data_IF_167816652894
#
_entry.id   IF_167816652894
#
_cell.length_a   1.000
_cell.length_b   1.000
_cell.length_c   1.000
_cell.angle_alpha   90.00
_cell.angle_beta   90.00
_cell.angle_gamma   90.00
#
_symmetry.space_group_name_H-M   'P 1'
#
loop_
_entity.id
_entity.type
_entity.pdbx_description
1 polymer ?
#
# COMPACT_ATOMS: atom_id res chain seq x y z
N UNK A 1 24.11 4.41 -3.41
CA UNK A 1 22.40 4.67 -2.52
C UNK A 1 22.32 6.06 -3.60
N UNK A 2 21.08 5.46 -4.32
CA UNK A 2 20.10 6.76 -5.24
C UNK A 2 19.51 7.37 -4.06
N UNK A 3 19.47 8.73 -3.75
CA UNK A 3 18.70 9.92 -2.87
C UNK A 3 17.31 9.34 -3.33
N UNK A 4 16.62 8.47 -2.52
CA UNK A 4 15.52 8.65 -2.38
C UNK A 4 14.53 9.87 -2.81
N UNK A 5 14.21 9.46 -4.21
CA UNK A 5 13.28 10.90 -4.56
C UNK A 5 12.12 11.32 -3.53
N UNK A 6 12.56 12.05 -3.04
CA UNK A 6 11.16 12.75 -1.92
C UNK A 6 9.88 12.86 -2.96
N UNK A 7 8.68 12.05 -2.49
CA UNK A 7 7.36 12.10 -3.32
C UNK A 7 6.77 13.34 -3.12
N UNK A 8 6.92 13.76 -4.36
CA UNK A 8 6.40 14.86 -4.24
C UNK A 8 4.86 14.76 -3.55
N UNK A 9 4.58 15.72 -2.78
CA UNK A 9 3.01 15.84 -2.08
C UNK A 9 2.28 16.59 -2.90
N UNK A 10 1.18 15.54 -3.14
CA UNK A 10 -0.14 16.00 -3.64
C UNK A 10 -0.92 16.71 -3.02
N UNK A 11 -1.06 18.49 -3.13
CA UNK A 11 -1.95 19.08 -2.15
C UNK A 11 -3.09 19.10 -2.96
N UNK A 12 -4.27 18.17 -2.68
CA UNK A 12 -5.64 17.87 -2.82
C UNK A 12 -6.05 18.71 -2.17
N UNK A 13 -7.36 19.66 -3.08
CA UNK A 13 -8.23 20.25 -2.70
C UNK A 13 -9.74 19.79 -1.77
N UNK A 14 -9.46 19.68 -0.77
CA UNK A 14 -10.84 18.88 -0.23
C UNK A 14 -12.06 19.32 0.10
N UNK A 15 -12.09 20.26 -0.83
CA UNK A 15 -13.70 20.78 -1.53
C UNK A 15 -13.84 20.34 -2.31
N UNK A 16 -13.34 19.82 -3.12
CA UNK A 16 -13.44 18.92 -4.74
C UNK A 16 -14.00 17.52 -4.36
N UNK A 17 -15.39 17.34 -5.45
CA UNK A 17 -16.30 16.67 -5.48
C UNK A 17 -15.95 15.49 -5.35
N UNK A 18 -15.14 14.91 -6.37
CA UNK A 18 -14.54 13.99 -6.53
C UNK A 18 -13.52 13.23 -5.35
N UNK A 19 -12.94 14.44 -4.79
CA UNK A 19 -12.05 14.01 -3.59
C UNK A 19 -13.25 13.42 -1.97
N UNK A 20 -14.05 14.77 -2.47
CA UNK A 20 -15.00 13.69 -1.01
C UNK A 20 -15.76 12.40 -1.32
N UNK A 21 -16.06 11.97 -2.52
CA UNK A 21 -16.48 10.69 -3.18
C UNK A 21 -15.22 9.59 -2.59
N UNK A 22 -14.34 10.21 -2.83
CA UNK A 22 -13.17 9.29 -2.71
C UNK A 22 -13.14 8.15 -0.60
N UNK A 23 -12.98 9.73 0.07
CA UNK A 23 -12.73 9.97 1.16
C UNK A 23 -13.31 8.69 2.04
N UNK A 24 -14.27 7.84 1.89
CA UNK A 24 -15.13 7.19 2.97
C UNK A 24 -14.00 5.93 2.29
N UNK A 25 -14.24 5.81 1.18
CA UNK A 25 -13.41 4.23 0.50
C UNK A 25 -10.99 4.45 1.00
N UNK A 26 -11.32 5.93 1.41
CA UNK A 26 -9.79 6.07 1.68
C UNK A 26 -9.74 5.74 3.23
N UNK A 27 -10.53 6.20 3.77
CA UNK A 27 -10.74 5.53 5.75
C UNK A 27 -10.93 4.11 5.95
N UNK A 28 -12.08 3.77 5.33
CA UNK A 28 -11.83 2.23 5.22
C UNK A 28 -10.82 1.49 4.95
N UNK A 29 -9.95 1.83 4.05
CA UNK A 29 -8.80 1.34 3.60
C UNK A 29 -7.77 1.71 4.72
N UNK A 30 -7.56 2.54 5.55
CA UNK A 30 -6.51 3.13 6.08
C UNK A 30 -6.92 2.29 7.67
N UNK A 31 -8.33 2.00 8.00
CA UNK A 31 -8.37 1.08 9.08
C UNK A 31 -8.38 -0.37 8.89
N UNK A 32 -8.12 -0.88 7.43
CA UNK A 32 -7.84 -2.20 7.22
C UNK A 32 -6.78 -2.53 7.18
N UNK A 33 -5.49 -1.50 6.83
CA UNK A 33 -4.07 -1.17 6.45
C UNK A 33 -4.08 -1.42 8.15
N UNK A 34 -4.43 -0.79 8.92
CA UNK A 34 -3.53 -1.07 10.53
C UNK A 34 -4.26 -2.63 10.85
N UNK A 35 -5.60 -2.64 10.81
CA UNK A 35 -5.85 -4.21 11.23
C UNK A 35 -4.89 -5.29 10.36
N UNK A 36 -4.51 -5.16 9.05
CA UNK A 36 -3.62 -6.52 8.08
C UNK A 36 -1.96 -5.99 8.97
N UNK A 37 -1.50 -4.85 8.85
CA UNK A 37 -0.28 -4.94 9.46
C UNK A 37 -0.40 -4.92 11.04
N UNK A 38 -1.16 -5.11 12.02
CA UNK A 38 -1.61 -5.29 13.40
C UNK A 38 -1.20 -6.95 13.37
N UNK A 39 -2.08 -7.42 12.77
CA UNK A 39 -1.88 -9.27 12.44
C UNK A 39 -0.62 -9.42 11.82
N UNK A 40 0.06 -8.94 10.91
CA UNK A 40 1.15 -9.29 10.10
C UNK A 40 2.24 -9.01 11.38
N UNK A 41 2.37 -7.95 12.12
CA UNK A 41 3.20 -7.66 13.69
C UNK A 41 2.92 -9.13 14.25
N UNK A 42 1.47 -9.42 15.00
CA UNK A 42 1.65 -10.49 15.39
C UNK A 42 1.74 -11.67 14.87
N UNK A 43 1.86 -12.29 13.60
CA UNK A 43 2.01 -12.89 13.10
C UNK A 43 4.37 -13.48 13.08
N UNK A 44 4.77 -11.81 13.06
CA UNK A 44 6.07 -11.81 13.28
C UNK A 44 6.62 -12.20 14.81
N UNK A 45 6.06 -11.59 15.52
CA UNK A 45 6.22 -11.97 17.19
C UNK A 45 6.28 -13.58 17.47
N UNK A 46 5.06 -14.47 16.90
CA UNK A 46 4.96 -15.43 16.93
C UNK A 46 5.97 -16.27 16.35
N UNK A 47 6.63 -16.40 15.55
CA UNK A 47 7.76 -16.51 14.49
C UNK A 47 8.82 -16.61 15.22
N UNK A 48 9.25 -15.04 16.00
CA UNK A 48 10.20 -15.12 17.18
C UNK A 48 10.22 -15.63 18.47
N UNK A 49 9.07 -15.86 18.39
CA UNK A 49 8.88 -16.33 19.87
C UNK A 49 9.41 -17.76 19.84
N UNK A 50 8.56 -18.64 18.54
CA UNK A 50 8.77 -19.99 18.17
C UNK A 50 10.69 -20.21 18.07
N UNK A 51 11.19 -19.26 17.22
CA UNK A 51 12.55 -19.21 17.83
C UNK A 51 13.43 -18.86 18.66
N UNK A 52 12.91 -18.55 19.75
CA UNK A 52 13.48 -17.70 21.34
C UNK A 52 14.26 -16.43 20.86
N UNK A 53 13.24 -15.94 19.56
CA UNK A 53 13.63 -14.41 19.88
C UNK A 53 15.20 -14.15 18.92
N UNK A 54 15.90 -15.26 18.52
CA UNK A 54 16.70 -15.09 17.32
C UNK A 54 16.42 -14.94 16.00
N UNK A 55 16.93 -13.94 15.82
CA UNK A 55 16.35 -13.38 14.08
C UNK A 55 17.09 -14.10 13.17
N UNK A 56 18.44 -15.16 12.95
CA UNK A 56 18.62 -15.74 12.32
C UNK A 56 18.20 -17.22 11.79
N UNK A 57 17.28 -17.62 13.02
CA UNK A 57 16.34 -18.54 12.86
C UNK A 57 14.91 -18.55 12.40
N UNK A 58 14.31 -17.46 13.00
CA UNK A 58 13.26 -16.87 12.48
C UNK A 58 12.98 -16.10 10.88
N UNK A 59 14.08 -15.69 10.54
CA UNK A 59 14.83 -15.12 9.42
C UNK A 59 15.80 -14.93 8.67
N UNK A 60 16.64 -15.74 8.76
CA UNK A 60 17.65 -16.26 8.05
C UNK A 60 18.14 -15.22 6.89
N UNK A 61 19.44 -14.63 6.40
CA UNK A 61 20.11 -14.11 5.69
C UNK A 61 19.26 -14.75 4.56
N UNK A 62 19.44 -14.18 3.55
CA UNK A 62 19.38 -15.17 2.10
C UNK A 62 20.94 -15.85 1.72
N UNK A 63 20.73 -16.91 1.97
CA UNK A 63 22.04 -17.92 1.13
C UNK A 63 22.46 -17.34 -0.18
N UNK A 64 23.76 -16.89 -0.86
CA UNK A 64 23.82 -16.84 -2.47
C UNK A 64 23.43 -17.87 -3.06
N UNK A 65 23.39 -19.05 -2.65
CA UNK A 65 23.20 -20.18 -3.97
C UNK A 65 21.75 -20.52 -4.09
N UNK A 66 20.71 -19.50 -3.26
CA UNK A 66 19.39 -19.58 -3.88
C UNK A 66 19.16 -18.71 -4.84
N UNK A 67 18.26 -19.44 -6.02
CA UNK A 67 17.41 -18.74 -6.87
C UNK A 67 16.97 -17.26 -6.75
N UNK A 68 17.32 -16.54 -7.73
CA UNK A 68 17.03 -14.79 -7.58
C UNK A 68 15.22 -14.54 -7.05
N UNK A 69 14.54 -15.35 -7.36
CA UNK A 69 13.37 -15.45 -6.46
C UNK A 69 13.56 -15.53 -5.03
N UNK A 70 13.79 -16.56 -4.41
CA UNK A 70 13.74 -17.10 -3.53
C UNK A 70 14.77 -16.28 -2.69
N UNK A 71 16.23 -15.64 -3.24
CA UNK A 71 16.62 -14.82 -2.27
C UNK A 71 16.12 -13.54 -1.95
N UNK A 72 14.97 -12.99 -3.02
CA UNK A 72 14.75 -11.91 -2.88
C UNK A 72 13.52 -12.50 -1.75
N UNK A 73 12.75 -13.25 -1.58
CA UNK A 73 11.33 -13.28 -0.87
C UNK A 73 12.08 -13.93 0.71
N UNK A 74 13.37 -14.38 0.77
CA UNK A 74 13.75 -14.47 2.21
C UNK A 74 14.45 -13.21 2.42
N UNK A 75 14.90 -12.27 1.68
CA UNK A 75 15.39 -10.95 1.90
C UNK A 75 14.62 -9.77 2.22
N UNK A 76 13.02 -9.93 1.98
CA UNK A 76 12.16 -9.34 2.03
C UNK A 76 11.51 -9.72 3.51
N UNK A 77 11.45 -10.90 3.77
CA UNK A 77 11.15 -11.64 5.14
C UNK A 77 11.86 -11.33 6.45
N UNK A 78 13.15 -11.02 6.07
CA UNK A 78 14.63 -10.43 7.23
C UNK A 78 14.30 -8.82 7.16
N UNK A 79 13.88 -8.34 6.19
CA UNK A 79 13.62 -6.73 5.91
C UNK A 79 12.80 -6.27 7.08
N UNK A 80 11.77 -7.20 6.61
CA UNK A 80 10.32 -6.90 7.51
C UNK A 80 10.23 -7.00 9.32
N UNK A 81 11.18 -8.24 9.25
CA UNK A 81 11.22 -8.36 10.88
C UNK A 81 12.22 -7.49 11.69
N UNK A 82 13.18 -7.27 10.65
CA UNK A 82 14.43 -5.57 11.24
C UNK A 82 13.43 -4.53 11.52
N UNK A 83 12.44 -4.34 10.34
CA UNK A 83 11.71 -3.07 9.96
C UNK A 83 11.04 -2.99 11.90
N UNK A 84 10.58 -4.16 12.24
CA UNK A 84 9.57 -3.90 13.53
C UNK A 84 10.79 -4.47 14.93
N UNK A 85 12.03 -4.59 14.93
CA UNK A 85 12.85 -5.42 15.88
C UNK A 85 14.08 -4.39 15.89
N UNK A 86 14.77 -4.74 17.09
CA UNK A 86 16.05 -3.68 17.33
C UNK A 86 16.61 -4.82 18.15
N UNK A 87 18.49 -4.88 17.97
CA UNK A 87 19.50 -5.93 18.45
C UNK A 87 19.22 -5.70 19.86
N UNK A 88 19.69 -6.67 20.96
CA UNK A 88 19.73 -6.46 22.53
C UNK A 88 21.08 -6.18 22.55
N UNK A 89 21.79 -6.72 21.86
CA UNK A 89 23.42 -7.11 22.01
C UNK A 89 23.34 -5.65 21.05
N UNK A 90 24.72 -4.63 21.29
CA UNK A 90 25.52 -3.77 20.08
C UNK A 90 26.30 -4.56 19.52
N UNK A 91 27.46 -6.19 19.73
CA UNK A 91 28.09 -6.50 19.26
C UNK A 91 27.41 -8.11 18.77
N UNK A 92 27.62 -8.54 17.57
CA UNK A 92 27.29 -9.72 17.48
C UNK A 92 28.57 -10.68 16.63
N UNK A 93 28.76 -11.96 17.13
CA UNK A 93 30.05 -12.51 16.80
C UNK A 93 29.19 -13.74 15.97
N UNK A 94 29.95 -14.14 14.77
CA UNK A 94 29.91 -15.00 13.37
C UNK A 94 29.04 -16.45 14.54
N UNK A 95 28.09 -16.69 14.52
CA UNK A 95 27.64 -18.31 14.69
C UNK A 95 26.82 -18.29 15.93
N UNK A 96 27.13 -17.26 16.79
CA UNK A 96 26.14 -16.76 17.82
C UNK A 96 25.03 -16.11 17.43
N UNK A 97 23.76 -16.78 18.24
CA UNK A 97 22.40 -16.60 18.29
C UNK A 97 22.12 -14.86 18.26
N UNK A 98 21.34 -14.00 17.22
CA UNK A 98 20.94 -12.59 17.32
C UNK A 98 19.71 -12.71 18.02
N UNK A 99 20.19 -12.14 19.34
CA UNK A 99 18.32 -12.01 19.55
C UNK A 99 18.11 -10.43 20.10
N UNK A 100 16.69 -10.61 19.51
CA UNK A 100 16.13 -8.83 19.23
C UNK A 100 15.01 -9.08 20.31
N UNK A 101 14.61 -7.71 20.02
CA UNK A 101 13.66 -7.57 20.78
C UNK A 101 12.26 -6.95 19.98
N UNK A 102 10.60 -6.71 19.96
CA UNK A 102 10.04 -6.13 19.81
C UNK A 102 10.08 -4.90 19.76
N UNK A 103 10.19 -3.61 18.93
CA UNK A 103 10.09 -2.04 19.60
C UNK A 103 8.72 -1.60 19.50
N UNK A 104 8.22 -1.09 19.94
CA UNK A 104 6.61 -0.51 20.13
C UNK A 104 6.64 0.28 18.66
N UNK A 105 7.79 1.05 19.02
CA UNK A 105 7.91 2.46 18.37
C UNK A 105 8.38 2.01 16.79
N UNK A 106 8.89 0.92 16.72
CA UNK A 106 9.18 0.63 15.43
C UNK A 106 7.83 0.13 14.31
N UNK A 107 6.93 -0.76 15.40
CA UNK A 107 6.05 -1.12 15.43
C UNK A 107 4.32 -0.39 14.61
N UNK A 108 4.73 0.70 15.58
CA UNK A 108 3.64 1.96 15.40
C UNK A 108 4.40 2.77 13.93
N UNK A 109 5.72 2.56 13.66
CA UNK A 109 5.76 3.57 12.41
C UNK A 109 5.79 2.66 11.65
N UNK A 110 6.02 1.18 11.55
CA UNK A 110 5.61 0.17 10.50
C UNK A 110 3.99 0.42 9.97
N UNK A 111 2.79 0.14 11.05
CA UNK A 111 1.54 0.77 10.58
C UNK A 111 1.36 2.08 9.99
N UNK A 112 2.41 3.17 10.94
CA UNK A 112 2.26 4.25 9.98
C UNK A 112 2.59 4.47 8.53
N UNK A 113 3.02 3.75 7.96
CA UNK A 113 4.30 4.19 6.68
C UNK A 113 3.28 3.18 5.85
N UNK A 114 2.47 2.16 6.20
CA UNK A 114 1.32 1.34 5.54
C UNK A 114 0.06 2.36 5.28
N UNK A 115 -0.60 2.68 6.77
CA UNK A 115 -1.47 3.58 6.48
C UNK A 115 -1.09 4.83 5.41
N UNK A 116 0.35 5.61 5.66
CA UNK A 116 0.70 6.42 4.53
C UNK A 116 0.81 6.25 3.24
N UNK A 117 1.25 4.52 2.22
CA UNK A 117 1.52 4.28 1.24
C UNK A 117 -0.25 4.30 1.24
N UNK A 118 -1.00 3.58 1.93
CA UNK A 118 -2.43 3.21 1.29
C UNK A 118 -2.98 4.73 1.50
N UNK A 119 -3.17 5.62 1.67
CA UNK A 119 -3.70 7.13 1.66
C UNK A 119 -3.18 7.72 0.31
N UNK A 120 -2.04 7.11 -0.12
CA UNK A 120 -0.97 7.95 -1.08
C UNK A 120 -1.60 7.73 -2.41
N UNK A 121 -1.88 6.10 -2.09
CA UNK A 121 -2.35 5.29 -3.59
C UNK A 121 -3.98 6.59 -4.08
N UNK A 122 -5.05 6.00 -3.12
CA UNK A 122 -6.51 7.14 -2.84
C UNK A 122 -6.21 8.68 -2.87
N UNK A 123 -5.16 9.09 -3.05
CA UNK A 123 -5.04 10.90 -3.49
C UNK A 123 -4.60 10.75 -4.91
N UNK A 124 -3.09 9.65 -4.89
CA UNK A 124 -2.68 9.69 -6.34
C UNK A 124 -4.33 9.41 -7.05
N UNK A 125 -4.81 8.81 -7.15
CA UNK A 125 -6.63 8.12 -7.68
C UNK A 125 -7.48 9.35 -7.77
N UNK A 126 -7.77 10.15 -6.60
CA UNK A 126 -8.54 11.24 -6.62
C UNK A 126 -7.95 12.37 -7.29
N UNK A 127 -6.19 12.63 -7.71
CA UNK A 127 -5.56 13.69 -8.72
C UNK A 127 -5.82 13.22 -9.81
N UNK A 128 -5.29 12.25 -10.17
CA UNK A 128 -5.73 11.20 -11.86
C UNK A 128 -7.00 11.99 -12.04
N UNK A 129 -8.40 11.74 -11.14
CA UNK A 129 -9.67 12.06 -11.82
C UNK A 129 -10.18 13.52 -11.83
N UNK A 130 -9.63 14.20 -11.03
CA UNK A 130 -9.80 15.56 -10.63
C UNK A 130 -8.95 16.30 -12.18
N UNK A 131 -7.86 15.84 -12.32
CA UNK A 131 -6.93 16.43 -13.46
C UNK A 131 -7.79 15.68 -14.95
N UNK A 132 -8.15 14.55 -14.92
CA UNK A 132 -8.66 14.04 -16.24
C UNK A 132 -10.24 14.28 -16.69
N UNK A 133 -10.80 14.95 -15.47
CA UNK A 133 -12.44 14.99 -15.83
C UNK A 133 -12.60 16.76 -15.93
N UNK A 134 -11.31 17.65 -14.82
CA UNK A 134 -11.60 19.12 -14.94
C UNK A 134 -12.49 19.49 -13.54
N UNK A 135 -13.35 20.59 -13.73
CA UNK A 135 -14.25 20.84 -12.55
C UNK A 135 -15.41 20.44 -12.65
N UNK A 136 -15.72 19.84 -11.59
CA UNK A 136 -17.05 19.29 -11.20
C UNK A 136 -17.98 19.71 -10.33
N UNK A 137 -19.49 19.80 -10.30
CA UNK A 137 -20.67 20.28 -9.47
C UNK A 137 -20.61 18.98 -8.24
N UNK A 138 -20.76 17.78 -8.56
CA UNK A 138 -20.90 16.89 -7.57
C UNK A 138 -20.29 15.39 -8.24
N UNK A 139 -20.20 14.65 -7.30
CA UNK A 139 -19.52 13.29 -7.71
C UNK A 139 -19.78 12.36 -6.83
N UNK A 140 -20.05 11.25 -7.49
CA UNK A 140 -20.56 9.93 -6.57
C UNK A 140 -20.05 8.64 -6.87
N UNK A 141 -19.29 7.96 -6.05
CA UNK A 141 -18.42 6.80 -6.10
C UNK A 141 -19.04 5.54 -6.16
N UNK A 142 -19.32 4.71 -6.51
CA UNK A 142 -19.73 3.38 -6.80
C UNK A 142 -19.20 2.15 -6.94
N UNK A 143 -19.18 0.90 -6.76
CA UNK A 143 -18.88 -0.45 -6.70
C UNK A 143 -18.15 -0.82 -4.94
N UNK A 144 -17.33 -2.14 -5.82
CA UNK A 144 -16.91 -2.69 -4.64
C UNK A 144 -15.45 -2.42 -3.96
N UNK A 145 -14.46 -0.66 -4.39
CA UNK A 145 -13.97 -0.54 -3.84
C UNK A 145 -13.11 -0.02 -5.31
N UNK A 146 -12.27 0.60 -5.19
CA UNK A 146 -11.22 1.85 -6.16
C UNK A 146 -10.28 0.83 -6.89
N UNK A 147 -9.97 -0.33 -6.34
CA UNK A 147 -8.42 -1.05 -6.91
C UNK A 147 -9.18 -2.44 -7.59
N UNK A 148 -10.59 -2.88 -7.16
CA UNK A 148 -11.23 -3.38 -8.01
C UNK A 148 -11.95 -3.17 -8.82
N UNK A 149 -12.90 -2.45 -9.21
CA UNK A 149 -13.94 -1.96 -10.29
C UNK A 149 -14.82 -0.81 -9.31
N UNK A 150 -14.51 0.46 -10.12
CA UNK A 150 -15.69 1.31 -9.26
C UNK A 150 -16.53 1.95 -10.84
N UNK A 151 -17.24 2.81 -10.34
CA UNK A 151 -18.21 3.83 -11.28
C UNK A 151 -18.01 5.21 -10.53
N UNK A 152 -17.55 6.27 -10.93
CA UNK A 152 -17.84 7.44 -10.98
C UNK A 152 -18.72 8.37 -11.85
N UNK A 153 -19.74 8.66 -10.83
CA UNK A 153 -20.88 9.49 -11.78
C UNK A 153 -19.98 10.88 -11.29
N UNK A 154 -20.16 11.71 -12.43
CA UNK A 154 -20.20 13.47 -12.11
C UNK A 154 -20.78 14.30 -12.71
N UNK A 155 -21.49 15.45 -12.43
CA UNK A 155 -22.12 16.70 -12.75
C UNK A 155 -21.10 17.40 -12.82
N UNK A 156 -20.92 17.55 -14.15
CA UNK A 156 -20.39 18.82 -14.75
C UNK A 156 -21.14 20.38 -14.39
N UNK A 157 -19.79 21.43 -14.34
CA UNK A 157 -20.73 22.85 -14.42
C UNK A 157 -21.95 23.18 -15.29
N UNK A 158 -22.07 22.40 -16.91
CA UNK A 158 -23.15 22.24 -17.74
C UNK A 158 -24.05 21.74 -17.16
N UNK A 159 -24.37 21.07 -16.31
CA UNK A 159 -25.56 20.02 -16.34
C UNK A 159 -25.14 18.80 -16.53
N UNK A 160 -24.14 18.17 -17.53
CA UNK A 160 -23.71 16.99 -18.08
C UNK A 160 -23.51 16.22 -16.89
N UNK A 161 -24.35 14.88 -16.70
CA UNK A 161 -23.50 13.65 -16.08
C UNK A 161 -22.48 12.87 -16.78
N UNK A 162 -21.87 12.56 -16.33
CA UNK A 162 -20.78 11.75 -17.09
C UNK A 162 -20.56 10.46 -15.97
N UNK A 163 -21.04 8.89 -16.42
CA UNK A 163 -19.68 8.07 -15.95
C UNK A 163 -18.53 7.57 -15.96
N UNK A 164 -17.71 7.43 -15.23
CA UNK A 164 -16.15 7.05 -15.28
C UNK A 164 -15.75 5.59 -15.00
N UNK A 165 -15.51 5.06 -15.76
CA UNK A 165 -15.11 3.70 -14.57
C UNK A 165 -13.42 3.19 -15.17
N UNK A 166 -13.55 2.87 -13.62
CA UNK A 166 -12.16 2.30 -13.17
C UNK A 166 -12.26 0.36 -12.79
N UNK A 167 -10.94 0.06 -13.91
CA UNK A 167 -10.41 -1.01 -13.23
C UNK A 167 -9.61 -1.04 -13.07
N UNK A 168 -9.09 -1.76 -11.87
CA UNK A 168 -8.07 -2.45 -11.41
C UNK A 168 -7.07 -3.45 -12.49
N UNK A 169 -5.76 -2.75 -12.86
CA UNK A 169 -4.93 -3.87 -13.46
C UNK A 169 -3.65 -4.24 -12.87
N UNK A 170 -3.24 -5.75 -12.89
CA UNK A 170 -1.42 -5.78 -12.84
C UNK A 170 -1.32 -6.24 -14.27
N UNK A 171 -0.61 -4.96 -14.37
CA UNK A 171 0.22 -4.68 -15.44
C UNK A 171 1.95 -5.50 -14.77
N UNK A 172 2.89 -5.89 -16.01
CA UNK A 172 3.89 -5.94 -16.23
C UNK A 172 5.06 -5.28 -17.17
N UNK A 173 6.53 -4.69 -16.18
CA UNK A 173 6.98 -3.67 -17.15
C UNK A 173 7.78 -4.40 -17.98
N UNK A 174 8.53 -4.09 -18.91
CA UNK A 174 9.40 -4.81 -20.00
C UNK A 174 10.53 -5.61 -19.31
N UNK A 175 10.72 -5.04 -17.81
CA UNK A 175 11.86 -5.75 -17.06
C UNK A 175 11.30 -6.76 -15.84
N UNK A 176 10.19 -7.19 -16.15
CA UNK A 176 9.55 -7.67 -15.29
C UNK A 176 9.21 -7.35 -14.42
N UNK A 177 8.58 -6.54 -14.01
CA UNK A 177 8.38 -5.46 -12.77
C UNK A 177 6.80 -5.46 -12.70
N UNK A 178 6.40 -5.89 -11.80
CA UNK A 178 4.65 -6.00 -11.70
C UNK A 178 4.61 -4.69 -11.36
N UNK A 179 3.26 -4.08 -11.62
CA UNK A 179 2.76 -2.56 -11.14
C UNK A 179 1.15 -2.56 -11.15
N UNK A 180 0.36 -1.81 -10.49
CA UNK A 180 -1.10 -2.03 -10.53
C UNK A 180 -0.98 -0.42 -11.59
N UNK A 181 -1.99 -0.43 -12.64
CA UNK A 181 -2.39 0.27 -13.05
C UNK A 181 -3.95 0.54 -12.97
N UNK A 182 -4.56 1.52 -13.06
CA UNK A 182 -5.82 2.03 -13.15
C UNK A 182 -6.52 2.86 -14.13
N UNK A 183 -6.78 1.79 -15.37
CA UNK A 183 -7.24 2.89 -16.76
C UNK A 183 -8.77 3.04 -16.11
N UNK A 184 -8.90 4.73 -16.26
CA UNK A 184 -10.10 4.98 -16.42
C UNK A 184 -10.46 5.58 -17.65
N UNK A 185 -12.23 5.45 -17.88
CA UNK A 185 -12.25 5.49 -19.17
C UNK A 185 -14.04 6.58 -18.81
N UNK A 186 -14.73 7.27 -19.89
CA UNK A 186 -15.72 7.82 -19.59
C UNK A 186 -16.63 6.35 -20.37
N UNK A 187 -18.08 6.10 -20.08
CA UNK A 187 -18.28 4.81 -20.64
C UNK A 187 -20.14 5.59 -20.29
N UNK A 188 -21.12 5.41 -21.32
CA UNK A 188 -22.67 5.59 -21.54
C UNK A 188 -23.19 5.55 -20.80
N UNK A 189 -23.03 4.21 -19.83
CA UNK A 189 -23.97 3.61 -18.28
C UNK A 189 -22.83 3.35 -17.27
N UNK A 190 -23.21 3.02 -16.29
CA UNK A 190 -22.39 2.09 -15.08
C UNK A 190 -22.35 0.98 -15.15
N UNK A 191 -21.45 0.42 -15.05
CA UNK A 191 -21.21 -1.10 -15.14
C UNK A 191 -21.50 -2.02 -13.84
N UNK A 192 -22.87 -2.62 -13.95
CA UNK A 192 -23.58 -3.69 -13.13
C UNK A 192 -21.79 -4.51 -12.61
N UNK A 193 -21.87 -5.21 -11.34
CA UNK A 193 -20.71 -6.73 -11.64
C UNK A 193 -22.10 -7.38 -10.84
N UNK A 194 -22.37 -8.44 -11.33
CA UNK A 194 -23.25 -9.42 -10.35
C UNK A 194 -22.39 -9.99 -9.30
#
# INVERSE_FOLDING_TARGET
MGAARTRKEIALDLSNPIVLAVLPLKEQALQAQRLWDEAHIERMRRKLEEHGYDIEKAAPYPSPNLGRYDYARVRLQRAQMDAITRWQSPTHRHGEPLIVTIDPKLCEKFILEGQQQAAYQFDSYAAKLTYKIGAVVSAELLGHGVWTCSNLIVVLPSGEKQVWHTKGIMNCSKLGKHFPQFPTRKVKEPITYE
#
